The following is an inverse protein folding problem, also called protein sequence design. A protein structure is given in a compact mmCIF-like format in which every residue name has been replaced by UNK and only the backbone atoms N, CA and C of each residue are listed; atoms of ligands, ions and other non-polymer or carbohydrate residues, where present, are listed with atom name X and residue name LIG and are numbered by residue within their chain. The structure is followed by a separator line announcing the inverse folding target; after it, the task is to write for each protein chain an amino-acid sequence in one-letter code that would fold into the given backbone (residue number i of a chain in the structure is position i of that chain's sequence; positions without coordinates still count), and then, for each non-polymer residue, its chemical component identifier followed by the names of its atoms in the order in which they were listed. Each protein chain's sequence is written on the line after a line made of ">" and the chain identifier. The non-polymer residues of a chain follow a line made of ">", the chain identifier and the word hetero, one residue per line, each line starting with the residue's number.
data_IF_889703970434
#
_entry.id   IF_889703970434
#
_cell.length_a   1.000
_cell.length_b   1.000
_cell.length_c   1.000
_cell.angle_alpha   90.00
_cell.angle_beta   90.00
_cell.angle_gamma   90.00
#
_symmetry.space_group_name_H-M   'P 1'
#
loop_
_entity.id
_entity.type
_entity.pdbx_description
1 polymer ?
#
# COMPACT_ATOMS: atom_id res chain seq x y z
N UNK A 1 27.19 26.65 -51.21
CA UNK A 1 28.82 27.05 -50.02
C UNK A 1 27.72 26.67 -48.89
N UNK A 2 27.88 25.98 -47.96
CA UNK A 2 27.88 25.75 -46.48
C UNK A 2 26.31 26.36 -45.77
N UNK A 3 25.82 26.14 -45.11
CA UNK A 3 25.45 25.31 -44.08
C UNK A 3 25.07 26.78 -42.81
N UNK A 4 24.13 26.72 -41.99
CA UNK A 4 23.88 26.51 -40.63
C UNK A 4 22.32 26.50 -40.34
N UNK A 5 21.63 25.71 -40.75
CA UNK A 5 20.66 25.75 -39.57
C UNK A 5 21.04 25.73 -38.20
N UNK A 6 21.00 26.85 -37.12
CA UNK A 6 20.89 26.92 -35.84
C UNK A 6 19.90 26.00 -35.20
N UNK A 7 20.35 24.40 -34.61
CA UNK A 7 20.11 23.90 -33.85
C UNK A 7 20.25 24.30 -32.70
N UNK A 8 18.91 24.55 -32.13
CA UNK A 8 18.78 25.24 -30.42
C UNK A 8 19.26 24.03 -29.84
N UNK A 9 19.79 24.01 -28.49
CA UNK A 9 20.26 22.67 -28.14
C UNK A 9 19.32 22.32 -27.25
N UNK A 10 18.50 21.54 -27.13
CA UNK A 10 17.37 20.29 -26.56
C UNK A 10 17.60 21.24 -25.06
N UNK A 11 16.87 21.81 -24.31
CA UNK A 11 17.29 22.17 -22.85
C UNK A 11 16.77 20.48 -22.03
N UNK A 12 18.10 19.78 -21.74
CA UNK A 12 18.16 18.81 -21.23
C UNK A 12 17.53 19.16 -19.92
N UNK A 13 16.35 18.36 -20.22
CA UNK A 13 15.14 18.74 -18.76
C UNK A 13 15.92 17.79 -17.45
N UNK A 14 16.76 18.51 -16.75
CA UNK A 14 17.46 17.87 -15.68
C UNK A 14 16.40 17.42 -14.72
N UNK A 15 16.07 16.25 -15.29
CA UNK A 15 14.74 15.76 -14.05
C UNK A 15 15.46 16.23 -13.19
N UNK A 16 14.87 16.44 -12.21
CA UNK A 16 15.76 16.78 -10.60
C UNK A 16 15.26 15.40 -10.72
N UNK A 17 16.23 14.62 -10.16
CA UNK A 17 16.05 13.45 -9.23
C UNK A 17 15.63 13.43 -7.80
N UNK A 18 14.47 13.24 -7.80
CA UNK A 18 13.74 13.66 -6.24
C UNK A 18 14.91 12.86 -5.39
N UNK A 19 15.58 13.19 -5.15
CA UNK A 19 16.74 12.94 -3.83
C UNK A 19 16.11 12.58 -2.77
N UNK A 20 15.63 11.14 -2.61
CA UNK A 20 14.99 10.75 -1.30
C UNK A 20 14.42 9.19 -1.60
N UNK A 21 14.63 8.97 -0.10
CA UNK A 21 13.81 7.04 -0.36
C UNK A 21 12.42 7.16 -0.50
N UNK A 22 12.01 6.52 -1.83
CA UNK A 22 10.86 6.61 -1.99
C UNK A 22 10.18 4.72 -2.20
N UNK A 23 9.01 4.67 -1.55
CA UNK A 23 8.12 3.46 -1.58
C UNK A 23 7.12 3.47 -2.95
N UNK A 24 7.07 2.37 -3.97
CA UNK A 24 6.25 2.52 -5.49
C UNK A 24 5.36 1.35 -5.54
N UNK A 25 4.23 1.51 -6.08
CA UNK A 25 3.92 0.18 -6.26
C UNK A 25 4.65 -0.34 -8.05
N UNK A 26 4.52 -1.91 -8.03
CA UNK A 26 4.89 -2.26 -9.52
C UNK A 26 4.07 -3.67 -9.38
N UNK A 27 3.45 -3.53 -10.29
CA UNK A 27 2.65 -4.55 -10.86
C UNK A 27 2.62 -5.93 -9.83
N UNK A 28 1.84 -5.63 -8.80
CA UNK A 28 1.59 -6.73 -7.71
C UNK A 28 2.60 -6.67 -6.47
N UNK A 29 4.01 -5.91 -7.20
CA UNK A 29 5.24 -5.49 -5.79
C UNK A 29 5.33 -3.76 -5.40
N UNK A 30 6.06 -3.61 -4.32
CA UNK A 30 6.89 -2.94 -3.69
C UNK A 30 8.26 -2.53 -4.20
N UNK A 31 8.52 -1.13 -4.81
CA UNK A 31 10.18 -0.68 -4.95
C UNK A 31 10.17 0.02 -4.04
N UNK A 32 11.13 -0.10 -3.08
CA UNK A 32 12.09 1.22 -2.38
C UNK A 32 13.36 1.43 -3.10
N UNK A 33 13.15 2.21 -3.64
CA UNK A 33 14.34 3.85 -5.01
C UNK A 33 15.31 4.68 -3.83
N UNK A 34 16.15 4.78 -4.48
CA UNK A 34 16.78 5.82 -3.74
C UNK A 34 17.53 5.85 -2.43
N UNK A 35 17.53 3.89 -2.34
CA UNK A 35 18.41 4.01 -1.19
C UNK A 35 19.82 2.97 -1.62
N UNK A 36 20.83 2.76 -1.31
CA UNK A 36 21.92 2.58 -1.36
C UNK A 36 22.30 0.90 -0.79
N UNK A 37 21.31 0.70 0.70
CA UNK A 37 21.09 -0.45 1.11
C UNK A 37 19.84 -0.17 2.21
N UNK A 38 19.36 -1.73 2.21
CA UNK A 38 18.42 -1.57 2.95
C UNK A 38 18.15 -1.43 4.17
N UNK A 39 17.18 -0.70 4.70
CA UNK A 39 16.85 -0.51 5.67
C UNK A 39 17.35 -1.56 7.33
N UNK A 40 18.18 -1.80 8.21
CA UNK A 40 17.45 -2.58 8.73
C UNK A 40 16.29 -3.30 9.65
N UNK A 41 15.98 -4.82 9.74
CA UNK A 41 14.60 -5.43 9.95
C UNK A 41 13.83 -5.44 8.70
N UNK A 42 14.10 -5.29 7.36
CA UNK A 42 13.32 -5.18 6.44
C UNK A 42 13.75 -6.30 5.66
N UNK A 43 15.11 -7.13 5.96
CA UNK A 43 15.79 -8.05 4.79
C UNK A 43 14.71 -9.07 4.79
N UNK A 44 13.53 -9.67 5.67
CA UNK A 44 12.80 -10.76 4.95
C UNK A 44 11.77 -10.03 4.30
N UNK A 45 11.87 -9.25 4.02
CA UNK A 45 10.35 -8.51 3.29
C UNK A 45 11.33 -7.80 1.62
N UNK A 46 12.38 -7.42 1.61
CA UNK A 46 12.60 -7.16 0.10
C UNK A 46 13.63 -8.15 -0.15
N UNK A 47 13.69 -8.06 -1.20
CA UNK A 47 15.04 -8.65 -2.60
C UNK A 47 16.02 -7.40 -3.59
N UNK A 48 16.86 -7.79 -3.68
CA UNK A 48 17.76 -6.38 -4.64
C UNK A 48 16.82 -7.23 -6.26
N UNK A 49 16.16 -6.16 -6.90
CA UNK A 49 16.09 -6.57 -8.19
C UNK A 49 17.23 -5.92 -9.25
N UNK A 50 17.84 -6.66 -9.77
CA UNK A 50 19.06 -5.66 -10.44
C UNK A 50 18.73 -4.99 -12.25
N UNK A 51 17.38 -5.67 -12.15
CA UNK A 51 16.68 -5.23 -13.46
C UNK A 51 16.15 -3.67 -13.61
N UNK A 52 16.12 -3.18 -12.02
CA UNK A 52 14.99 -1.81 -12.09
C UNK A 52 16.10 -1.14 -11.02
N UNK A 53 17.76 -1.87 -10.48
CA UNK A 53 18.01 -1.47 -9.38
C UNK A 53 17.49 -0.50 -8.28
N UNK A 54 16.57 -1.62 -7.92
CA UNK A 54 16.00 -1.38 -6.77
C UNK A 54 15.34 -2.71 -5.93
N UNK A 55 15.67 -2.25 -4.50
CA UNK A 55 15.00 -3.75 -3.44
C UNK A 55 13.37 -3.56 -4.32
N UNK A 56 12.65 -5.10 -4.37
CA UNK A 56 11.46 -5.63 -4.50
C UNK A 56 10.70 -6.12 -3.30
N UNK A 57 10.07 -5.54 -2.78
CA UNK A 57 9.12 -6.83 -2.17
C UNK A 57 7.67 -7.36 -2.57
N UNK A 58 6.80 -8.33 -2.26
CA UNK A 58 5.56 -8.86 -2.02
C UNK A 58 4.21 -7.32 -1.89
N UNK A 59 3.40 -6.77 -2.73
CA UNK A 59 2.86 -5.89 -2.21
C UNK A 59 1.48 -5.65 -1.20
N UNK A 60 1.01 -7.29 -0.56
CA UNK A 60 0.27 -7.63 0.58
C UNK A 60 1.19 -7.45 1.93
N UNK A 61 2.25 -6.99 1.69
CA UNK A 61 3.21 -7.21 2.60
C UNK A 61 3.50 -5.53 2.93
N UNK A 62 2.84 -4.55 2.37
CA UNK A 62 2.80 -2.91 2.23
C UNK A 62 2.82 -2.55 3.78
N UNK A 63 2.15 -3.02 4.60
CA UNK A 63 1.65 -2.94 5.89
C UNK A 63 2.46 -3.17 7.05
N UNK A 64 3.08 -3.64 6.61
CA UNK A 64 4.37 -4.53 7.80
C UNK A 64 5.10 -3.68 7.64
N UNK A 65 5.90 -3.67 6.24
CA UNK A 65 7.15 -2.00 5.50
C UNK A 65 6.49 -0.70 5.82
N UNK A 66 5.36 -0.51 5.26
CA UNK A 66 5.27 0.84 5.72
C UNK A 66 5.27 1.53 7.25
N UNK A 67 5.02 0.86 8.10
CA UNK A 67 5.46 1.40 9.51
C UNK A 67 7.09 1.69 9.86
N UNK A 68 7.84 0.58 9.55
CA UNK A 68 9.33 0.87 10.05
C UNK A 68 10.06 2.13 9.31
N UNK A 69 8.80 2.05 7.98
CA UNK A 69 9.92 3.44 6.51
C UNK A 69 9.16 4.56 7.24
N UNK A 70 7.66 4.41 7.59
CA UNK A 70 7.54 5.50 8.06
C UNK A 70 7.98 6.82 8.86
N UNK A 71 8.03 7.95 7.87
CA UNK A 71 8.80 9.13 8.49
C UNK A 71 10.44 9.20 7.82
N UNK A 72 10.92 7.91 7.26
CA UNK A 72 11.99 8.01 6.35
C UNK A 72 12.08 8.22 5.05
N UNK A 73 10.80 7.92 4.38
CA UNK A 73 10.26 7.98 3.56
C UNK A 73 10.08 9.27 2.49
N UNK A 74 10.59 10.47 1.84
CA UNK A 74 10.73 11.50 1.47
C UNK A 74 9.09 11.56 0.59
N UNK A 75 8.92 10.38 -0.33
CA UNK A 75 7.53 9.84 -0.60
C UNK A 75 7.47 8.10 -0.76
N UNK A 76 5.84 8.50 -0.07
CA UNK A 76 5.30 6.76 -0.64
C UNK A 76 3.92 7.42 -1.55
N UNK A 77 4.62 6.82 -2.64
CA UNK A 77 3.44 6.09 -4.27
C UNK A 77 3.08 5.05 -3.74
N UNK A 78 3.58 3.95 -2.98
CA UNK A 78 2.78 2.62 -3.36
C UNK A 78 1.09 2.66 -2.76
N UNK A 79 0.66 3.39 -2.19
CA UNK A 79 -1.21 3.82 -2.41
C UNK A 79 -1.19 3.74 -3.36
N UNK A 80 -2.32 3.05 -3.79
CA UNK A 80 -3.34 3.50 -5.51
C UNK A 80 -4.52 3.70 -4.84
N UNK A 81 -5.22 2.68 -3.61
CA UNK A 81 -6.68 3.33 -3.46
C UNK A 81 -7.02 4.00 -3.28
N UNK A 82 -8.44 4.81 -3.57
CA UNK A 82 -8.93 5.70 -3.30
C UNK A 82 -9.52 5.91 -1.58
N UNK A 83 -9.20 6.99 -1.22
CA UNK A 83 -9.88 6.85 0.40
C UNK A 83 -12.07 7.15 -0.15
N UNK A 84 -12.59 6.45 0.65
CA UNK A 84 -14.16 6.45 0.41
C UNK A 84 -14.33 7.25 1.45
N UNK A 85 -15.20 8.10 1.66
CA UNK A 85 -16.18 8.14 2.73
C UNK A 85 -17.42 7.03 2.71
N UNK A 86 -17.31 5.84 3.66
CA UNK A 86 -18.49 5.32 3.62
C UNK A 86 -19.58 5.49 4.31
N UNK A 87 -21.10 6.04 4.30
CA UNK A 87 -22.07 5.56 4.98
C UNK A 87 -22.57 4.31 5.30
N UNK A 88 -23.15 3.84 6.45
CA UNK A 88 -23.43 2.87 6.59
C UNK A 88 -24.63 3.08 7.34
N UNK A 89 -26.04 2.85 6.33
CA UNK A 89 -27.44 3.22 6.38
C UNK A 89 -27.86 2.04 6.63
N UNK A 90 -27.54 0.85 7.20
CA UNK A 90 -28.12 -0.08 7.84
C UNK A 90 -28.40 0.15 9.07
N UNK A 91 -29.23 -0.01 9.74
CA UNK A 91 -29.83 -0.03 11.36
C UNK A 91 -29.98 -1.40 11.69
N UNK A 92 -29.07 -2.25 11.73
CA UNK A 92 -29.35 -3.87 12.11
C UNK A 92 -28.83 -4.30 13.66
N UNK A 93 -29.21 -4.87 14.70
CA UNK A 93 -28.16 -5.41 15.94
C UNK A 93 -28.03 -6.33 14.93
N UNK A 94 -26.59 -6.27 15.30
CA UNK A 94 -25.84 -8.04 15.29
C UNK A 94 -26.66 -9.19 16.57
N UNK A 95 -26.65 -10.66 15.58
CA UNK A 95 -26.10 -11.36 16.44
C UNK A 95 -25.35 -11.75 17.34
N UNK A 96 -25.45 -12.17 18.36
CA UNK A 96 -23.85 -12.57 19.60
C UNK A 96 -22.97 -13.16 18.38
N UNK A 97 -22.94 -14.08 17.64
CA UNK A 97 -21.99 -14.73 16.94
C UNK A 97 -21.48 -13.92 15.85
N UNK A 98 -22.46 -12.93 15.45
CA UNK A 98 -21.79 -11.94 14.65
C UNK A 98 -20.63 -10.90 15.23
N UNK A 99 -21.07 -10.67 16.50
CA UNK A 99 -20.74 -9.76 17.41
C UNK A 99 -19.39 -9.95 17.71
N UNK A 100 -19.11 -11.76 17.97
CA UNK A 100 -18.06 -12.57 18.47
C UNK A 100 -17.39 -12.35 17.04
N UNK A 101 -17.79 -12.82 16.16
CA UNK A 101 -16.70 -12.81 14.65
C UNK A 101 -16.06 -11.48 14.69
N UNK A 102 -16.72 -9.98 14.78
CA UNK A 102 -16.81 -8.81 14.31
C UNK A 102 -15.15 -8.38 15.70
N UNK A 103 -15.73 -8.94 16.91
CA UNK A 103 -14.35 -8.51 17.91
C UNK A 103 -13.00 -9.40 17.66
N UNK A 104 -13.51 -10.80 17.43
CA UNK A 104 -12.14 -11.00 16.77
C UNK A 104 -11.50 -10.70 15.86
N UNK A 105 -12.09 -10.14 14.61
CA UNK A 105 -11.73 -9.59 13.51
C UNK A 105 -11.02 -8.32 14.11
N UNK A 106 -11.70 -7.86 14.71
CA UNK A 106 -10.75 -6.41 15.18
C UNK A 106 -10.03 -6.71 16.35
N UNK A 107 -9.88 -7.32 17.14
CA UNK A 107 -8.45 -8.03 17.46
C UNK A 107 -7.46 -8.56 16.57
N UNK A 108 -7.67 -8.97 15.49
CA UNK A 108 -6.49 -9.05 14.81
C UNK A 108 -6.33 -7.86 13.71
N UNK A 109 -6.47 -7.06 13.80
CA UNK A 109 -6.36 -5.34 13.19
C UNK A 109 -6.74 -5.39 11.99
N UNK A 110 -7.64 -6.62 11.63
CA UNK A 110 -8.61 -6.56 10.14
C UNK A 110 -7.96 -7.53 9.22
N UNK A 111 -7.43 -8.32 9.81
CA UNK A 111 -6.66 -9.64 9.06
C UNK A 111 -6.68 -10.96 9.88
N UNK A 112 -7.47 -11.65 8.39
CA UNK A 112 -7.86 -13.23 9.14
C UNK A 112 -9.10 -13.93 8.33
N UNK A 113 -9.66 -14.54 8.61
CA UNK A 113 -10.98 -15.04 8.09
C UNK A 113 -12.33 -15.39 9.12
N UNK A 114 -13.08 -15.14 8.52
CA UNK A 114 -14.27 -15.18 9.88
C UNK A 114 -15.42 -16.53 8.86
N UNK A 115 -15.06 -17.68 9.40
CA UNK A 115 -16.16 -18.59 8.97
C UNK A 115 -17.75 -18.51 9.52
N UNK A 116 -18.90 -18.27 8.67
CA UNK A 116 -20.30 -18.42 9.12
C UNK A 116 -20.85 -19.28 8.47
N UNK A 117 -21.79 -19.99 8.24
CA UNK A 117 -22.75 -20.78 7.78
C UNK A 117 -23.34 -20.06 6.67
N UNK A 118 -23.96 -20.76 5.83
CA UNK A 118 -25.20 -19.54 4.97
C UNK A 118 -25.80 -19.39 5.40
N UNK A 119 -26.75 -18.34 5.07
CA UNK A 119 -27.86 -17.66 5.76
C UNK A 119 -27.49 -16.97 7.52
N UNK A 120 -26.39 -17.17 7.81
CA UNK A 120 -25.61 -16.34 8.94
C UNK A 120 -25.56 -15.14 9.18
N UNK A 121 -25.46 -14.42 8.06
CA UNK A 121 -25.29 -12.56 8.11
C UNK A 121 -23.93 -12.60 7.93
N UNK A 122 -22.64 -13.57 7.26
CA UNK A 122 -21.82 -12.68 7.06
C UNK A 122 -21.70 -11.66 5.83
N UNK A 123 -22.46 -11.30 5.15
CA UNK A 123 -22.72 -10.14 4.52
C UNK A 123 -22.75 -8.84 5.73
N UNK A 124 -23.42 -8.71 6.80
CA UNK A 124 -23.89 -7.90 7.53
C UNK A 124 -22.42 -7.28 8.45
N UNK A 125 -21.85 -8.97 9.12
CA UNK A 125 -20.08 -8.92 9.45
C UNK A 125 -19.43 -7.80 8.38
N UNK A 126 -19.21 -8.12 7.46
CA UNK A 126 -18.57 -7.45 6.51
C UNK A 126 -19.02 -5.95 6.52
N UNK A 127 -20.27 -5.50 6.59
CA UNK A 127 -20.78 -4.20 6.53
C UNK A 127 -19.83 -3.63 7.77
N UNK A 128 -20.37 -3.82 8.85
CA UNK A 128 -19.82 -3.38 10.19
C UNK A 128 -18.49 -3.18 10.43
N UNK A 129 -17.36 -4.45 9.41
CA UNK A 129 -16.05 -4.23 9.30
C UNK A 129 -15.88 -3.53 8.74
N UNK A 130 -16.09 -2.81 7.62
CA UNK A 130 -16.00 -2.00 6.70
C UNK A 130 -16.21 -0.73 7.21
N UNK A 131 -17.73 -0.33 8.24
CA UNK A 131 -17.93 0.51 8.95
C UNK A 131 -16.67 1.13 9.76
N UNK A 132 -16.25 -0.03 10.33
CA UNK A 132 -15.18 0.01 11.55
C UNK A 132 -13.55 0.27 10.42
N UNK A 133 -13.42 0.15 9.82
CA UNK A 133 -12.25 0.56 8.82
C UNK A 133 -12.11 1.42 8.38
N UNK A 134 -12.93 2.62 8.29
CA UNK A 134 -13.31 4.06 8.33
C UNK A 134 -12.18 4.54 8.51
N UNK A 135 -11.25 4.13 9.68
CA UNK A 135 -10.47 4.83 10.62
C UNK A 135 -9.49 5.85 10.28
#
# INVERSE_FOLDING_TARGET
>A
MKSRTEDAPATYRTDRVETGRQLRFDRGTLLLEGVAELPPGLESSFQYDPRVEAYRAPAHRYSEIIGPLKGELARNKAPRYQRRELVCTLEMTPYPHQQEALTAWKAARGRGVVVLPTGAGKTLVGLLALSWAQR
#
